data_IF_082251223626
#
_entry.id   IF_082251223626
#
_cell.length_a   1.000
_cell.length_b   1.000
_cell.length_c   1.000
_cell.angle_alpha   90.00
_cell.angle_beta   90.00
_cell.angle_gamma   90.00
#
_symmetry.space_group_name_H-M   'P 1'
#
loop_
_entity.id
_entity.type
_entity.pdbx_description
1 polymer ?
#
# COMPACT_ATOMS: atom_id res chain seq x y z
N UNK A 1 1.43 -13.34 -11.05
CA UNK A 1 1.09 -12.72 -9.76
C UNK A 1 1.80 -13.58 -8.47
N UNK A 2 2.63 -14.92 -8.89
CA UNK A 2 2.68 -15.82 -7.56
C UNK A 2 4.05 -15.43 -7.19
N UNK A 3 5.07 -15.22 -7.40
CA UNK A 3 6.99 -14.88 -7.58
C UNK A 3 6.83 -13.57 -6.34
N UNK A 4 6.13 -12.36 -6.98
CA UNK A 4 6.01 -11.29 -5.96
C UNK A 4 5.65 -11.10 -4.85
N UNK A 5 4.52 -12.54 -4.43
CA UNK A 5 3.47 -12.57 -3.35
C UNK A 5 4.78 -12.98 -2.37
N UNK A 6 5.37 -13.47 -2.73
CA UNK A 6 6.33 -14.42 -1.33
C UNK A 6 7.35 -12.91 -0.72
N UNK A 7 7.26 -11.50 -1.56
CA UNK A 7 8.16 -11.28 -0.62
C UNK A 7 7.19 -10.13 -0.19
N UNK A 8 5.97 -10.13 0.16
CA UNK A 8 4.87 -9.65 0.96
C UNK A 8 4.81 -10.15 2.46
N UNK A 9 5.04 -11.39 2.26
CA UNK A 9 5.23 -12.59 3.87
C UNK A 9 6.45 -12.12 4.69
N UNK A 10 7.45 -11.40 4.04
CA UNK A 10 8.84 -11.64 4.87
C UNK A 10 8.87 -10.66 6.19
N UNK A 11 8.09 -9.68 6.09
CA UNK A 11 7.76 -8.94 6.98
C UNK A 11 6.65 -8.44 8.40
N UNK A 12 6.60 -9.90 8.75
CA UNK A 12 5.49 -9.65 10.10
C UNK A 12 5.45 -11.74 10.26
N UNK A 13 6.45 -11.90 10.86
CA UNK A 13 6.54 -12.96 12.49
C UNK A 13 7.76 -12.88 13.62
N UNK A 14 7.00 -11.72 14.37
CA UNK A 14 7.29 -11.64 15.68
C UNK A 14 5.92 -11.18 16.79
N UNK A 15 5.14 -11.68 16.79
CA UNK A 15 4.54 -11.33 18.42
C UNK A 15 2.98 -12.42 18.22
N UNK A 16 3.52 -13.94 18.75
CA UNK A 16 2.31 -14.25 18.82
C UNK A 16 1.39 -13.48 20.48
N UNK A 17 0.36 -12.58 19.85
CA UNK A 17 -0.86 -12.27 20.89
C UNK A 17 -1.55 -11.37 20.27
N UNK A 18 -1.68 -11.24 18.76
CA UNK A 18 -2.45 -10.47 17.80
C UNK A 18 -2.97 -11.10 17.26
N UNK A 19 -4.46 -11.00 16.96
CA UNK A 19 -5.41 -11.43 15.89
C UNK A 19 -4.74 -10.62 14.67
N UNK A 20 -4.59 -11.14 13.34
CA UNK A 20 -4.56 -10.62 11.92
C UNK A 20 -5.19 -9.67 11.85
N UNK A 21 -5.06 -8.51 10.98
CA UNK A 21 -5.36 -7.26 10.69
C UNK A 21 -6.67 -7.50 10.02
N UNK A 22 -6.61 -8.19 9.30
CA UNK A 22 -7.66 -8.99 7.91
C UNK A 22 -8.57 -9.33 9.33
N UNK A 23 -8.44 -10.20 10.09
CA UNK A 23 -9.30 -11.06 10.43
C UNK A 23 -10.21 -10.23 11.66
N UNK A 24 -9.64 -8.95 12.44
CA UNK A 24 -9.94 -8.10 12.86
C UNK A 24 -11.21 -7.28 11.87
N UNK A 25 -10.36 -6.57 10.63
CA UNK A 25 -11.53 -5.80 9.94
C UNK A 25 -12.66 -6.67 9.55
N UNK A 26 -12.79 -7.98 9.28
CA UNK A 26 -13.91 -9.19 8.70
C UNK A 26 -14.72 -9.19 10.06
N UNK A 27 -14.33 -9.34 11.24
CA UNK A 27 -14.84 -9.65 12.62
C UNK A 27 -15.86 -8.16 13.08
N UNK A 28 -15.23 -7.16 12.45
CA UNK A 28 -15.81 -5.93 12.59
C UNK A 28 -16.88 -5.23 12.39
N UNK A 29 -16.65 -5.62 10.14
CA UNK A 29 -17.34 -5.75 9.67
C UNK A 29 -18.74 -6.43 9.56
N UNK A 30 -18.61 -7.85 10.50
CA UNK A 30 -19.75 -8.77 11.05
C UNK A 30 -20.44 -7.92 11.83
N UNK A 31 -20.06 -7.24 13.31
CA UNK A 31 -20.66 -6.77 14.19
C UNK A 31 -21.71 -5.86 13.68
N UNK A 32 -20.83 -4.99 12.70
CA UNK A 32 -21.55 -3.85 12.17
C UNK A 32 -22.95 -4.21 11.63
N UNK A 33 -22.49 -5.33 10.73
CA UNK A 33 -23.70 -5.50 9.78
C UNK A 33 -24.76 -5.92 10.45
N UNK A 34 -24.67 -7.33 11.68
CA UNK A 34 -26.01 -8.11 12.41
C UNK A 34 -26.31 -6.80 13.07
N UNK A 35 -25.98 -5.31 13.37
CA UNK A 35 -26.62 -4.72 14.74
C UNK A 35 -27.29 -3.24 13.57
N UNK A 36 -26.68 -2.92 12.78
CA UNK A 36 -26.85 -1.77 12.14
C UNK A 36 -28.08 -1.74 11.65
N UNK A 37 -28.81 -2.93 11.05
CA UNK A 37 -30.06 -2.62 10.57
C UNK A 37 -31.03 -2.48 11.16
N UNK A 38 -30.80 -1.99 12.48
CA UNK A 38 -32.02 -1.44 13.24
C UNK A 38 -31.97 0.22 13.12
N UNK A 39 -31.10 0.95 12.21
CA UNK A 39 -31.16 1.96 11.79
C UNK A 39 -30.98 2.12 10.78
N UNK A 40 -31.89 0.88 9.98
CA UNK A 40 -32.13 1.53 8.38
C UNK A 40 -31.36 2.20 7.43
N UNK A 41 -29.92 1.59 7.18
CA UNK A 41 -28.91 2.40 6.63
C UNK A 41 -29.35 1.74 5.32
N UNK A 42 -28.58 3.01 4.17
CA UNK A 42 -28.87 2.70 2.76
C UNK A 42 -27.60 1.89 2.16
N UNK A 43 -27.73 1.49 1.14
CA UNK A 43 -26.80 0.91 0.38
C UNK A 43 -25.60 1.76 0.75
N UNK A 44 -25.31 3.26 0.23
CA UNK A 44 -24.39 3.76 0.22
C UNK A 44 -23.95 4.15 1.56
N UNK A 45 -24.67 4.19 2.97
CA UNK A 45 -24.02 4.05 4.17
C UNK A 45 -23.32 2.88 4.42
N UNK A 46 -23.71 1.11 4.13
CA UNK A 46 -23.38 -0.29 4.04
C UNK A 46 -21.46 0.43 3.80
N UNK A 47 -21.54 0.98 1.77
CA UNK A 47 -20.52 0.84 1.73
C UNK A 47 -19.45 1.82 1.95
N UNK A 48 -19.39 2.83 2.52
CA UNK A 48 -19.30 4.22 2.74
C UNK A 48 -18.50 3.56 4.43
N UNK A 49 -18.83 2.91 5.47
CA UNK A 49 -18.86 2.18 6.58
C UNK A 49 -17.95 0.93 6.87
N UNK A 50 -17.93 0.07 5.43
CA UNK A 50 -17.07 -0.89 5.30
C UNK A 50 -15.99 -0.16 4.45
N UNK A 51 -15.60 1.41 4.00
CA UNK A 51 -14.44 1.24 3.62
C UNK A 51 -14.06 2.10 4.56
N UNK A 52 -14.60 3.17 5.41
CA UNK A 52 -14.07 3.33 6.57
C UNK A 52 -12.85 2.41 7.07
N UNK A 53 -14.05 1.37 7.62
CA UNK A 53 -13.90 0.17 8.84
C UNK A 53 -12.00 -0.30 7.77
N UNK A 54 -12.41 -0.39 6.70
CA UNK A 54 -11.01 -0.92 5.74
C UNK A 54 -9.76 -0.61 5.50
N UNK A 55 -10.25 0.85 5.21
CA UNK A 55 -9.19 1.81 5.45
C UNK A 55 -8.72 1.75 6.80
N UNK A 56 -9.05 1.93 7.36
CA UNK A 56 -8.50 1.65 8.89
C UNK A 56 -7.36 0.89 8.87
N UNK A 57 -7.84 -0.66 9.19
CA UNK A 57 -6.98 -1.49 9.60
C UNK A 57 -6.10 -1.88 8.28
N UNK A 58 -5.97 -1.20 6.85
CA UNK A 58 -5.20 -0.89 5.73
C UNK A 58 -3.62 -0.03 6.98
N UNK A 59 -3.97 0.88 6.93
CA UNK A 59 -3.23 2.28 7.13
C UNK A 59 -2.85 1.95 7.73
N UNK A 60 -2.93 1.63 9.21
CA UNK A 60 -2.97 1.90 10.95
C UNK A 60 -1.72 0.58 11.31
N UNK A 61 -0.33 0.95 11.23
CA UNK A 61 0.67 -0.19 11.54
C UNK A 61 0.10 -0.95 13.37
N UNK A 62 -0.45 -0.26 14.22
CA UNK A 62 -0.77 -0.53 15.55
C UNK A 62 -2.58 -1.06 15.51
N UNK A 63 -2.89 -2.11 15.56
CA UNK A 63 -3.92 -2.16 15.85
C UNK A 63 -4.45 -1.84 17.15
N UNK A 64 -5.63 -1.17 17.41
CA UNK A 64 -6.27 -1.03 18.69
C UNK A 64 -6.88 -2.28 19.36
N UNK A 65 -6.03 -2.22 21.00
CA UNK A 65 -6.68 -2.99 21.54
C UNK A 65 -7.74 -3.28 22.18
N UNK A 66 -8.73 -2.15 21.81
CA UNK A 66 -10.05 -1.91 22.15
C UNK A 66 -10.79 -2.92 21.50
N UNK A 67 -12.18 -2.79 22.55
CA UNK A 67 -13.14 -4.07 22.55
C UNK A 67 -13.59 -3.99 20.91
N UNK A 68 -14.32 -4.92 20.28
CA UNK A 68 -14.60 -5.37 18.83
C UNK A 68 -15.97 -4.66 19.09
N UNK A 69 -16.32 -4.43 19.72
CA UNK A 69 -18.16 -3.99 20.01
C UNK A 69 -17.93 -2.12 20.31
N UNK A 70 -16.53 -2.06 20.74
CA UNK A 70 -16.08 -0.28 20.93
C UNK A 70 -15.53 -0.12 19.86
N UNK A 71 -15.16 -0.86 18.93
CA UNK A 71 -14.63 0.04 17.59
C UNK A 71 -15.81 -0.25 16.47
N UNK A 72 -16.70 -1.10 16.83
CA UNK A 72 -17.63 -0.62 15.92
C UNK A 72 -18.68 0.18 16.01
N UNK A 73 -18.79 0.29 17.00
CA UNK A 73 -19.72 1.67 17.83
C UNK A 73 -18.86 3.04 17.12
N UNK A 74 -17.44 2.61 17.78
CA UNK A 74 -16.67 3.82 17.01
C UNK A 74 -16.67 4.31 16.16
N UNK A 75 -16.31 3.33 15.14
CA UNK A 75 -16.77 3.55 13.51
C UNK A 75 -17.91 3.98 12.92
N UNK A 76 -19.19 3.62 13.13
CA UNK A 76 -20.55 4.50 13.38
C UNK A 76 -20.47 5.87 13.60
N UNK A 77 -19.69 5.64 14.71
CA UNK A 77 -19.69 7.54 15.02
C UNK A 77 -18.92 8.01 14.73
N UNK A 78 -18.04 7.94 13.95
CA UNK A 78 -16.98 8.62 12.82
C UNK A 78 -17.45 8.32 11.64
N UNK A 79 -18.37 7.81 11.12
CA UNK A 79 -19.79 7.69 9.89
C UNK A 79 -20.56 8.58 10.18
N UNK A 80 -21.23 8.79 11.62
CA UNK A 80 -22.29 9.59 11.98
C UNK A 80 -21.92 10.96 11.92
N UNK A 81 -20.96 11.16 12.34
CA UNK A 81 -20.04 12.37 12.45
C UNK A 81 -19.96 12.71 11.08
N UNK A 82 -19.52 12.36 10.13
CA UNK A 82 -18.76 12.73 8.86
C UNK A 82 -19.37 12.98 8.34
N UNK A 83 -21.11 12.90 8.40
CA UNK A 83 -22.53 13.01 7.81
C UNK A 83 -23.23 13.68 8.71
N UNK A 84 -23.05 14.11 9.58
CA UNK A 84 -23.99 14.57 10.40
C UNK A 84 -25.53 14.15 10.81
N UNK A 85 -25.01 12.69 10.85
CA UNK A 85 -26.36 11.78 11.00
C UNK A 85 -27.20 12.11 12.43
N UNK A 86 -26.31 12.65 13.39
CA UNK A 86 -26.76 12.45 14.90
C UNK A 86 -27.80 13.91 14.94
N UNK A 87 -27.39 14.88 14.13
CA UNK A 87 -28.34 15.87 14.06
C UNK A 87 -29.58 15.83 14.12
N UNK A 88 -29.98 14.87 12.92
CA UNK A 88 -32.00 14.40 12.86
C UNK A 88 -32.18 12.98 13.35
N UNK A 89 -31.01 12.15 14.15
CA UNK A 89 -31.41 11.28 14.24
C UNK A 89 -30.61 10.63 15.60
N UNK A 90 -31.19 10.32 16.55
CA UNK A 90 -30.89 10.08 18.21
C UNK A 90 -30.21 8.98 17.68
N UNK A 91 -30.57 8.44 17.26
CA UNK A 91 -29.68 6.53 17.40
C UNK A 91 -28.64 6.51 16.77
N UNK A 92 -28.25 7.61 15.73
CA UNK A 92 -27.29 7.90 15.15
C UNK A 92 -26.27 8.58 16.39
N UNK A 93 -26.78 9.47 17.62
CA UNK A 93 -25.84 9.80 18.60
C UNK A 93 -24.81 9.07 19.34
N UNK A 94 -23.91 9.52 19.69
CA UNK A 94 -22.76 8.86 20.47
C UNK A 94 -23.51 8.26 21.02
N UNK A 95 -24.48 8.81 22.06
CA UNK A 95 -25.17 7.54 23.33
C UNK A 95 -26.24 6.58 22.22
N UNK A 96 -27.09 6.88 21.20
CA UNK A 96 -27.41 5.84 20.28
C UNK A 96 -26.72 4.69 20.27
N UNK A 97 -26.00 4.87 19.48
CA UNK A 97 -24.74 3.77 18.87
C UNK A 97 -24.03 3.17 20.09
N UNK A 98 -23.66 4.02 21.19
CA UNK A 98 -23.23 3.29 22.45
C UNK A 98 -24.57 2.17 23.13
N UNK A 99 -25.16 2.86 22.90
CA UNK A 99 -26.47 1.41 23.75
C UNK A 99 -26.60 1.03 22.45
N UNK A 100 -26.59 0.86 21.24
CA UNK A 100 -26.92 -0.25 20.27
C UNK A 100 -26.13 -1.66 20.47
N UNK A 101 -24.82 -1.02 20.68
CA UNK A 101 -23.79 -2.43 21.30
C UNK A 101 -23.30 -1.96 22.76
N UNK A 102 -23.88 -1.77 23.89
CA UNK A 102 -24.29 -2.27 25.18
C UNK A 102 -22.34 -1.60 25.67
N UNK A 103 -22.07 -0.86 25.01
CA UNK A 103 -20.51 -0.01 25.68
C UNK A 103 -20.62 1.32 25.94
N UNK A 104 -19.08 1.88 26.60
CA UNK A 104 -19.30 3.27 27.33
C UNK A 104 -18.84 4.46 26.40
N UNK A 105 -19.64 4.89 26.48
CA UNK A 105 -20.43 5.97 25.06
C UNK A 105 -18.74 7.33 25.45
N UNK A 106 -18.03 7.46 26.73
CA UNK A 106 -16.58 7.97 26.48
C UNK A 106 -15.64 7.07 25.89
N UNK A 107 -15.52 6.34 26.56
CA UNK A 107 -15.06 5.09 25.68
C UNK A 107 -14.89 5.30 23.96
N UNK A 108 -16.26 5.12 23.58
CA UNK A 108 -16.23 5.07 22.35
C UNK A 108 -15.74 6.57 21.21
N UNK A 109 -16.09 7.26 22.21
CA UNK A 109 -16.03 8.86 21.46
C UNK A 109 -14.37 9.00 21.76
N UNK A 110 -13.49 8.67 22.45
CA UNK A 110 -12.20 8.88 22.65
C UNK A 110 -11.27 7.87 21.50
N UNK A 111 -12.04 7.05 21.14
CA UNK A 111 -11.62 5.58 20.31
C UNK A 111 -11.93 6.13 19.01
N UNK A 112 -13.51 7.21 18.68
CA UNK A 112 -13.69 7.14 17.50
C UNK A 112 -12.83 8.85 17.03
N UNK A 113 -12.21 9.36 17.84
CA UNK A 113 -11.33 10.50 17.72
C UNK A 113 -9.84 10.21 17.49
N UNK A 114 -9.29 8.96 17.92
CA UNK A 114 -8.36 8.17 17.49
C UNK A 114 -8.31 7.98 16.13
N UNK A 115 -9.48 7.67 15.85
CA UNK A 115 -9.77 7.04 14.44
C UNK A 115 -9.30 8.13 13.24
N UNK A 116 -9.94 8.92 13.50
CA UNK A 116 -10.53 10.55 12.84
C UNK A 116 -9.14 10.85 12.46
N UNK A 117 -7.91 11.11 14.05
CA UNK A 117 -7.27 11.38 14.00
C UNK A 117 -5.97 10.68 12.81
N UNK A 118 -6.20 9.32 13.14
CA UNK A 118 -5.17 8.23 12.41
C UNK A 118 -5.24 8.55 10.78
N UNK A 119 -6.79 8.39 10.42
CA UNK A 119 -6.60 8.74 9.42
C UNK A 119 -6.87 10.02 8.43
N UNK A 120 -6.38 11.00 9.26
CA UNK A 120 -6.75 12.59 9.45
C UNK A 120 -8.35 12.92 8.50
N UNK A 121 -9.28 12.23 8.79
CA UNK A 121 -10.54 12.76 8.30
C UNK A 121 -10.83 13.71 9.10
N UNK A 122 -10.66 14.78 8.01
CA UNK A 122 -11.45 16.06 7.95
C UNK A 122 -13.49 16.71 8.06
N UNK A 123 -13.60 17.51 7.68
CA UNK A 123 -15.07 17.74 7.48
C UNK A 123 -15.20 18.08 6.17
N UNK A 124 -16.45 16.84 5.12
CA UNK A 124 -16.63 17.06 4.37
C UNK A 124 -15.66 16.15 3.33
N UNK A 125 -14.78 14.69 4.44
CA UNK A 125 -13.85 14.10 3.61
C UNK A 125 -14.13 13.15 2.38
N UNK A 126 -14.62 13.11 1.48
CA UNK A 126 -15.33 12.30 0.16
C UNK A 126 -15.43 11.38 0.49
N UNK A 127 -13.77 10.66 0.81
CA UNK A 127 -13.68 9.31 1.18
C UNK A 127 -14.68 8.66 2.36
N UNK A 128 -15.56 9.10 2.75
CA UNK A 128 -16.32 8.94 3.87
C UNK A 128 -17.80 9.69 4.22
N UNK A 129 -18.10 10.95 3.50
CA UNK A 129 -19.43 11.30 3.22
C UNK A 129 -20.38 11.19 2.44
N UNK A 130 -21.68 10.97 2.63
CA UNK A 130 -22.47 10.95 1.54
C UNK A 130 -22.39 11.98 0.14
N UNK A 131 -22.89 11.39 -0.93
CA UNK A 131 -23.32 12.16 -1.74
C UNK A 131 -23.67 13.17 -1.86
N UNK A 132 -25.05 13.26 -0.88
CA UNK A 132 -26.05 14.24 -0.88
C UNK A 132 -25.35 15.17 0.52
N UNK A 133 -24.59 14.53 1.38
CA UNK A 133 -23.89 15.94 2.34
C UNK A 133 -23.08 16.43 1.62
N UNK A 134 -22.15 15.62 0.32
CA UNK A 134 -20.85 16.82 -0.13
C UNK A 134 -21.34 17.27 -1.24
N UNK A 135 -23.07 17.37 -1.75
CA UNK A 135 -23.47 18.40 -2.20
C UNK A 135 -23.81 19.65 -1.58
N UNK A 136 -24.27 19.63 -0.26
CA UNK A 136 -24.23 20.55 0.34
C UNK A 136 -23.17 21.40 1.11
N UNK A 137 -22.08 20.55 0.63
CA UNK A 137 -20.18 21.55 1.26
C UNK A 137 -20.35 22.56 0.97
N UNK A 138 -20.69 23.29 2.10
CA UNK A 138 -20.74 25.10 2.61
C UNK A 138 -19.22 25.86 2.25
N UNK A 139 -17.86 24.70 2.05
CA UNK A 139 -16.48 25.23 1.67
C UNK A 139 -16.51 25.32 0.21
N UNK A 140 -17.67 24.94 -1.19
CA UNK A 140 -17.20 24.63 -2.49
C UNK A 140 -17.96 26.33 -2.87
N UNK A 141 -18.54 27.12 -1.85
CA UNK A 141 -18.58 28.23 -2.35
C UNK A 141 -17.08 29.45 -1.98
N UNK A 142 -16.22 28.59 -1.41
CA UNK A 142 -15.41 29.72 -0.70
C UNK A 142 -13.97 29.13 -1.59
N UNK A 143 -12.94 29.97 -2.09
CA UNK A 143 -11.45 29.41 -2.38
C UNK A 143 -10.63 30.09 -1.75
N UNK A 144 -9.63 29.50 -1.77
CA UNK A 144 -8.06 30.38 -1.18
C UNK A 144 -7.71 30.84 -1.91
N UNK A 145 -6.89 32.62 -2.04
CA UNK A 145 -6.29 33.02 -3.14
C UNK A 145 -4.87 32.65 -3.35
N UNK A 146 -3.87 32.82 -3.91
CA UNK A 146 -2.62 32.66 -3.93
C UNK A 146 -1.83 33.44 -2.52
N UNK A 147 -2.72 34.45 -2.16
CA UNK A 147 -1.95 34.94 -0.95
C UNK A 147 -2.64 34.41 0.57
N UNK A 148 -3.30 33.57 0.50
CA UNK A 148 -3.48 33.02 1.31
C UNK A 148 -5.13 33.26 1.81
N UNK A 149 -5.57 34.12 1.34
CA UNK A 149 -7.14 34.56 2.20
C UNK A 149 -7.93 33.71 1.44
N UNK A 150 -8.80 33.39 2.53
CA UNK A 150 -10.58 32.76 1.93
C UNK A 150 -11.35 33.25 1.36
N UNK A 151 -12.07 33.36 0.61
CA UNK A 151 -12.84 34.01 -0.14
C UNK A 151 -13.87 33.97 -1.16
N UNK A 152 -15.23 33.92 -0.77
CA UNK A 152 -16.22 33.71 -1.75
C UNK A 152 -16.43 33.38 -3.33
N UNK A 153 -16.25 32.67 -3.78
CA UNK A 153 -16.21 32.36 -5.44
C UNK A 153 -16.81 33.35 -6.07
N UNK A 154 -17.82 33.81 -5.82
CA UNK A 154 -18.62 35.36 -6.09
C UNK A 154 -18.08 36.55 -6.33
N UNK A 155 -17.23 36.78 -5.45
CA UNK A 155 -16.27 37.80 -4.95
C UNK A 155 -14.87 37.62 -6.35
N UNK A 156 -14.51 36.65 -7.36
CA UNK A 156 -13.78 36.70 -7.88
C UNK A 156 -14.30 35.85 -9.24
N UNK A 157 -15.36 36.42 -9.67
CA UNK A 157 -16.25 36.34 -10.90
C UNK A 157 -16.43 35.04 -11.31
N UNK A 158 -15.84 33.84 -10.51
CA UNK A 158 -15.83 32.52 -10.92
C UNK A 158 -17.17 31.88 -11.01
N UNK A 159 -17.79 31.58 -12.44
CA UNK A 159 -18.97 30.85 -12.45
C UNK A 159 -18.50 29.46 -11.82
N UNK A 160 -19.53 28.40 -11.55
CA UNK A 160 -19.45 27.26 -10.08
C UNK A 160 -18.66 26.36 -11.34
N UNK A 161 -19.40 26.71 -12.83
CA UNK A 161 -18.79 25.66 -14.20
C UNK A 161 -17.62 25.78 -14.06
N UNK A 162 -16.48 26.64 -13.41
CA UNK A 162 -15.08 26.40 -14.05
C UNK A 162 -14.43 26.21 -12.19
N UNK A 163 -13.98 25.11 -12.30
CA UNK A 163 -13.59 24.63 -10.91
C UNK A 163 -13.87 24.36 -9.82
N UNK A 164 -13.87 23.52 -8.72
CA UNK A 164 -12.79 22.38 -8.74
C UNK A 164 -13.43 20.72 -8.27
N UNK A 165 -13.77 19.65 -9.36
CA UNK A 165 -13.51 18.52 -9.06
C UNK A 165 -12.28 18.27 -8.26
N UNK A 166 -12.47 17.65 -7.10
CA UNK A 166 -11.15 17.29 -6.37
C UNK A 166 -10.15 16.77 -7.53
N UNK A 167 -9.18 17.90 -7.82
CA UNK A 167 -8.46 17.08 -8.91
C UNK A 167 -7.51 15.84 -8.66
N UNK A 168 -7.84 14.98 -8.97
CA UNK A 168 -7.09 13.75 -8.92
C UNK A 168 -5.56 13.59 -9.05
N UNK A 169 -4.75 13.43 -8.20
CA UNK A 169 -3.52 13.62 -8.26
C UNK A 169 -3.25 12.89 -8.40
N UNK A 170 -2.02 12.61 -9.10
CA UNK A 170 -1.01 11.56 -9.65
C UNK A 170 -0.85 10.13 -8.83
N UNK A 171 -0.81 10.56 -7.50
CA UNK A 171 -0.86 9.47 -6.05
C UNK A 171 -2.42 8.83 -6.10
N UNK A 172 -2.84 9.83 -6.10
CA UNK A 172 -4.79 9.25 -6.47
C UNK A 172 -4.95 8.62 -7.49
N UNK A 173 -4.46 8.36 -8.60
CA UNK A 173 -4.33 7.77 -10.02
C UNK A 173 -3.67 6.59 -9.48
N UNK A 174 -2.06 6.84 -8.75
CA UNK A 174 -2.03 5.26 -8.60
C UNK A 174 -2.22 4.38 -7.14
N UNK A 175 -2.72 5.17 -6.23
CA UNK A 175 -3.61 3.73 -5.70
C UNK A 175 -4.46 3.51 -6.30
N UNK A 176 -5.27 4.14 -7.18
CA UNK A 176 -6.52 3.49 -7.72
C UNK A 176 -6.49 2.30 -8.24
N UNK A 177 -5.33 2.21 -9.55
CA UNK A 177 -4.26 1.64 -9.70
C UNK A 177 -4.11 0.37 -9.19
N UNK A 178 -3.68 0.76 -8.01
CA UNK A 178 -3.24 -0.20 -6.85
C UNK A 178 -4.18 -1.35 -6.42
N UNK A 179 -5.98 -0.85 -6.10
CA UNK A 179 -6.54 -0.71 -5.60
C UNK A 179 -7.60 -1.88 -6.67
N UNK A 180 -6.99 -1.73 -8.06
CA UNK A 180 -7.60 -2.45 -9.08
C UNK A 180 -6.44 -3.90 -9.22
N UNK A 181 -5.16 -3.60 -8.99
CA UNK A 181 -4.37 -4.65 -9.08
C UNK A 181 -4.95 -5.78 -8.07
N UNK A 182 -5.17 -5.16 -6.49
CA UNK A 182 -6.01 -6.27 -5.71
C UNK A 182 -7.00 -6.91 -5.78
N UNK A 183 -7.48 -6.71 -7.31
CA UNK A 183 -8.95 -6.93 -7.35
C UNK A 183 -8.58 -7.92 -8.43
N UNK A 184 -7.59 -8.47 -9.00
CA UNK A 184 -7.09 -8.61 -10.31
C UNK A 184 -7.60 -8.35 -11.17
N UNK A 185 -7.96 -6.34 -11.13
CA UNK A 185 -8.86 -6.06 -12.76
C UNK A 185 -7.37 -5.51 -13.18
N UNK A 186 -6.11 -5.91 -13.65
CA UNK A 186 -5.05 -5.27 -14.32
C UNK A 186 -5.63 -4.17 -14.99
N UNK A 187 -6.07 -5.28 -16.65
CA UNK A 187 -6.79 -3.93 -17.52
C UNK A 187 -7.07 -2.10 -16.88
N UNK A 188 -7.50 -1.86 -15.80
CA UNK A 188 -7.82 -0.96 -15.40
C UNK A 188 -6.91 -0.54 -14.14
N UNK A 189 -6.01 -1.09 -13.52
CA UNK A 189 -4.95 -0.58 -13.47
C UNK A 189 -4.21 -0.24 -14.20
N UNK A 190 -3.60 -0.65 -15.12
CA UNK A 190 -3.09 -0.25 -16.70
C UNK A 190 -3.42 1.23 -17.20
N UNK A 191 -4.82 1.52 -17.35
CA UNK A 191 -5.56 2.49 -17.23
C UNK A 191 -4.99 3.42 -16.19
N UNK A 192 -5.43 3.27 -15.18
CA UNK A 192 -4.77 4.65 -13.79
C UNK A 192 -3.76 4.14 -13.95
N UNK A 193 -2.53 3.69 -14.09
CA UNK A 193 -1.60 4.18 -14.37
C UNK A 193 -0.85 4.69 -15.15
N UNK A 194 -1.87 4.36 -16.32
CA UNK A 194 -1.04 5.29 -17.58
C UNK A 194 -1.68 7.27 -17.01
N UNK A 195 -3.06 7.55 -16.40
CA UNK A 195 -3.64 8.40 -15.91
C UNK A 195 -2.72 9.06 -15.10
N UNK A 196 -1.77 8.56 -14.05
CA UNK A 196 -0.95 9.19 -13.26
C UNK A 196 -0.11 9.73 -13.71
N UNK A 197 0.55 8.74 -14.88
CA UNK A 197 1.55 9.56 -15.95
C UNK A 197 0.87 10.55 -17.06
N UNK A 198 0.01 10.72 -16.93
CA UNK A 198 -0.18 11.86 -17.46
C UNK A 198 -0.42 13.26 -17.07
N UNK A 199 -0.11 13.33 -15.38
CA UNK A 199 0.06 14.56 -14.60
C UNK A 199 1.83 14.32 -14.14
N UNK A 200 2.19 13.03 -14.53
CA UNK A 200 3.88 13.16 -13.99
C UNK A 200 4.35 12.28 -14.95
N UNK A 201 4.88 12.41 -16.20
CA UNK A 201 5.44 11.75 -17.02
C UNK A 201 6.83 10.77 -16.78
N UNK A 202 7.54 10.90 -15.58
CA UNK A 202 8.38 10.58 -15.11
C UNK A 202 8.40 10.34 -13.28
N UNK A 203 6.95 9.67 -13.57
CA UNK A 203 6.32 9.08 -11.78
C UNK A 203 7.14 7.06 -12.33
N UNK A 204 7.83 7.63 -11.37
CA UNK A 204 9.09 5.83 -11.38
C UNK A 204 8.16 4.97 -10.70
N UNK A 205 7.31 5.12 -9.86
CA UNK A 205 6.62 4.52 -9.26
C UNK A 205 5.55 3.51 -10.12
N UNK A 206 4.55 4.62 -10.76
CA UNK A 206 3.94 4.19 -11.44
C UNK A 206 4.48 3.70 -12.94
N UNK A 207 5.56 3.83 -13.67
CA UNK A 207 6.33 3.53 -14.31
C UNK A 207 7.14 1.67 -14.35
N UNK A 208 7.19 1.66 -12.96
CA UNK A 208 8.24 0.47 -12.09
C UNK A 208 6.56 -0.15 -12.20
N UNK A 209 5.55 -0.03 -11.61
CA UNK A 209 4.61 -1.25 -11.70
C UNK A 209 3.71 -1.38 -13.24
N UNK A 210 3.76 -0.57 -13.76
CA UNK A 210 3.65 -0.81 -14.96
C UNK A 210 4.57 -2.13 -15.96
N UNK A 211 6.23 -1.55 -15.50
CA UNK A 211 6.94 -3.16 -15.95
C UNK A 211 6.77 -4.02 -15.16
N UNK A 212 6.01 -4.01 -13.91
CA UNK A 212 5.78 -5.67 -13.02
C UNK A 212 4.66 -5.82 -13.74
N UNK A 213 3.69 -5.22 -14.26
CA UNK A 213 2.54 -5.72 -14.96
C UNK A 213 2.82 -6.66 -16.65
N UNK A 214 3.55 -5.95 -17.36
CA UNK A 214 3.92 -6.44 -18.55
C UNK A 214 5.05 -7.41 -18.25
N UNK A 215 5.80 -7.89 -17.26
CA UNK A 215 6.71 -8.42 -17.08
C UNK A 215 6.58 -9.60 -17.23
N UNK A 216 5.00 -10.46 -17.16
CA UNK A 216 4.55 -11.95 -17.96
C UNK A 216 3.67 -11.05 -18.89
N UNK A 217 3.35 -10.54 -19.18
CA UNK A 217 2.64 -10.35 -20.63
C UNK A 217 3.21 -10.11 -22.05
N UNK A 218 4.45 -9.22 -21.73
CA UNK A 218 5.21 -8.51 -22.69
C UNK A 218 6.68 -8.07 -22.42
N UNK A 219 7.68 -9.26 -22.73
CA UNK A 219 8.93 -8.52 -21.85
C UNK A 219 9.66 -7.80 -22.61
N UNK A 220 9.61 -7.17 -23.83
CA UNK A 220 10.20 -6.28 -24.37
C UNK A 220 9.94 -5.04 -23.27
N UNK A 221 8.16 -4.80 -23.72
CA UNK A 221 7.11 -3.56 -23.39
C UNK A 221 8.00 -3.36 -21.48
N UNK A 222 7.93 -4.70 -20.70
CA UNK A 222 8.18 -4.62 -20.04
C UNK A 222 9.58 -4.02 -19.22
N UNK A 223 11.05 -4.40 -20.19
CA UNK A 223 12.28 -3.81 -20.07
C UNK A 223 12.14 -2.32 -20.37
N UNK A 224 11.40 -1.86 -20.93
CA UNK A 224 11.40 -0.83 -21.65
C UNK A 224 10.85 0.29 -20.35
N UNK A 225 9.97 -0.23 -19.66
CA UNK A 225 9.17 0.61 -18.94
C UNK A 225 10.59 0.10 -16.75
N UNK A 226 11.03 -0.67 -17.05
CA UNK A 226 12.30 -1.24 -16.10
C UNK A 226 13.39 -0.22 -16.58
N UNK A 227 14.27 -0.34 -18.01
CA UNK A 227 14.99 0.85 -18.16
C UNK A 227 14.62 2.39 -17.82
N UNK A 228 13.25 2.72 -18.46
CA UNK A 228 12.71 4.47 -18.04
C UNK A 228 13.22 4.38 -16.73
N UNK A 229 12.52 3.71 -15.76
CA UNK A 229 12.32 3.44 -14.07
C UNK A 229 13.98 3.84 -13.76
N UNK A 230 14.91 2.67 -14.00
CA UNK A 230 16.13 2.80 -13.70
C UNK A 230 16.72 4.19 -13.81
N UNK A 231 16.97 4.52 -15.23
CA UNK A 231 17.59 5.85 -15.53
C UNK A 231 17.28 7.12 -14.81
N UNK A 232 15.70 7.51 -14.81
CA UNK A 232 15.12 8.04 -13.86
C UNK A 232 15.49 7.95 -12.07
N UNK A 233 15.67 6.84 -12.21
CA UNK A 233 15.59 6.61 -10.15
C UNK A 233 17.26 7.36 -10.30
N UNK A 234 18.23 6.75 -11.03
CA UNK A 234 19.48 6.92 -10.84
C UNK A 234 19.63 8.86 -10.82
N UNK A 235 18.59 9.11 -11.83
CA UNK A 235 18.63 10.70 -11.96
C UNK A 235 18.19 11.24 -10.72
N UNK A 236 17.73 10.95 -10.20
CA UNK A 236 16.90 11.08 -8.79
C UNK A 236 17.96 11.32 -7.74
N UNK A 237 18.82 10.26 -7.89
CA UNK A 237 19.93 10.03 -6.82
C UNK A 237 21.21 10.90 -7.11
N UNK A 238 20.86 11.63 -8.03
CA UNK A 238 21.96 12.75 -8.42
C UNK A 238 23.10 11.99 -9.02
N UNK A 239 22.73 11.21 -9.93
CA UNK A 239 23.22 10.61 -11.47
C UNK A 239 24.01 9.21 -11.05
N UNK A 240 23.89 9.00 -9.77
CA UNK A 240 24.94 8.03 -9.39
C UNK A 240 24.13 6.32 -8.39
N UNK A 241 23.84 5.79 -8.09
CA UNK A 241 23.31 4.88 -7.29
C UNK A 241 24.35 5.04 -5.90
N UNK A 242 24.10 5.02 -4.74
CA UNK A 242 24.52 5.16 -3.65
C UNK A 242 25.16 3.90 -2.89
N UNK A 243 26.16 4.04 -1.90
CA UNK A 243 26.33 3.44 -1.45
C UNK A 243 25.01 2.04 -0.56
N UNK A 244 24.40 2.64 0.14
CA UNK A 244 23.44 2.15 1.01
C UNK A 244 21.71 2.81 0.19
N UNK A 245 21.08 2.43 0.41
CA UNK A 245 19.99 2.55 -0.14
C UNK A 245 18.91 2.07 0.46
N UNK A 246 18.09 2.50 2.10
CA UNK A 246 17.42 2.11 2.60
C UNK A 246 15.91 1.05 2.14
N UNK A 247 15.68 -0.22 2.70
CA UNK A 247 14.42 -0.15 2.07
C UNK A 247 13.39 0.38 2.81
N UNK A 248 13.43 0.46 3.77
CA UNK A 248 12.30 1.17 4.94
C UNK A 248 12.08 2.80 4.81
N UNK A 249 12.88 3.26 3.93
CA UNK A 249 12.48 4.51 3.24
C UNK A 249 11.46 4.42 2.02
N UNK A 250 10.29 4.62 1.43
CA UNK A 250 9.51 4.28 1.11
C UNK A 250 9.68 4.55 -0.56
N UNK A 251 10.32 5.97 -0.68
CA UNK A 251 10.71 6.57 -1.60
C UNK A 251 11.86 5.60 -2.56
N UNK A 252 12.34 5.33 -1.96
CA UNK A 252 13.60 4.08 -2.14
C UNK A 252 13.32 2.77 -2.99
N UNK A 253 12.20 2.34 -2.64
CA UNK A 253 11.50 1.06 -2.95
C UNK A 253 11.45 0.95 -5.05
N UNK A 254 10.30 2.03 -5.28
CA UNK A 254 10.44 1.83 -6.48
C UNK A 254 11.94 1.55 -7.98
N UNK A 255 13.08 2.79 -6.68
CA UNK A 255 14.31 2.46 -6.97
C UNK A 255 14.69 1.02 -7.56
N UNK A 256 14.63 0.43 -6.18
CA UNK A 256 15.61 -0.78 -6.22
C UNK A 256 14.45 -1.64 -6.70
N UNK A 257 12.53 -1.74 -6.79
CA UNK A 257 12.49 -2.65 -7.57
C UNK A 257 12.81 -2.08 -9.26
N UNK A 258 12.89 -0.96 -9.57
CA UNK A 258 13.48 -0.96 -11.18
C UNK A 258 14.76 -1.79 -11.27
N UNK A 259 15.62 -2.07 -10.72
CA UNK A 259 16.93 -3.00 -10.62
C UNK A 259 16.71 -4.09 -10.67
N UNK A 260 16.03 -4.61 -9.38
CA UNK A 260 15.17 -6.22 -9.61
C UNK A 260 14.62 -6.18 -10.85
N UNK A 261 13.77 -6.09 -11.57
CA UNK A 261 13.05 -5.56 -12.27
C UNK A 261 13.86 -5.97 -13.73
N UNK A 262 14.78 -5.49 -13.97
CA UNK A 262 16.41 -5.20 -14.94
C UNK A 262 16.72 -6.85 -15.17
N UNK A 263 17.10 -6.88 -13.58
CA UNK A 263 18.16 -8.27 -13.32
C UNK A 263 17.57 -9.03 -13.61
N UNK A 264 15.94 -9.05 -13.41
CA UNK A 264 14.82 -10.66 -13.75
C UNK A 264 14.88 -10.88 -15.07
N UNK A 265 14.95 -9.60 -15.87
CA UNK A 265 13.90 -9.55 -17.33
C UNK A 265 15.86 -10.25 -18.01
N UNK A 266 17.08 -9.83 -17.47
CA UNK A 266 18.30 -10.25 -17.53
C UNK A 266 18.48 -11.78 -17.85
N UNK A 267 18.01 -12.35 -16.32
CA UNK A 267 18.18 -13.81 -15.94
C UNK A 267 17.28 -14.52 -17.13
N UNK A 268 16.34 -14.36 -16.94
CA UNK A 268 15.31 -15.21 -17.61
C UNK A 268 15.88 -14.74 -19.77
N UNK A 269 16.28 -13.79 -19.88
CA UNK A 269 17.34 -14.11 -21.20
C UNK A 269 18.43 -14.63 -21.35
N UNK A 270 18.66 -15.02 -20.47
CA UNK A 270 20.68 -15.87 -20.37
C UNK A 270 21.67 -14.82 -20.32
N UNK A 271 21.12 -13.43 -19.94
CA UNK A 271 22.05 -12.71 -19.85
C UNK A 271 22.64 -13.07 -18.18
N UNK A 272 23.24 -13.77 -18.22
CA UNK A 272 23.83 -14.23 -16.24
C UNK A 272 24.66 -13.24 -16.03
N UNK A 273 25.75 -13.10 -17.03
CA UNK A 273 26.52 -11.73 -16.27
C UNK A 273 26.24 -10.68 -15.66
N UNK A 274 25.40 -9.84 -16.83
CA UNK A 274 24.74 -8.62 -16.11
C UNK A 274 23.62 -8.90 -15.33
N UNK A 275 22.97 -9.75 -15.21
CA UNK A 275 21.62 -10.43 -14.57
C UNK A 275 22.56 -10.23 -12.56
N UNK A 276 23.39 -10.55 -12.59
CA UNK A 276 24.54 -10.81 -11.42
C UNK A 276 25.24 -9.55 -10.82
N UNK A 277 24.99 -8.86 -12.01
CA UNK A 277 25.85 -7.36 -11.79
C UNK A 277 24.82 -6.47 -11.08
N UNK A 278 23.30 -6.97 -11.23
CA UNK A 278 22.39 -5.64 -10.78
C UNK A 278 21.78 -6.15 -9.53
N UNK A 279 22.10 -7.97 -9.56
CA UNK A 279 21.30 -8.13 -7.97
C UNK A 279 22.82 -8.04 -7.26
N UNK A 280 24.02 -7.98 -7.38
CA UNK A 280 24.78 -7.74 -6.47
C UNK A 280 24.84 -6.09 -6.03
N UNK A 281 24.89 -5.15 -6.99
CA UNK A 281 24.52 -3.90 -6.75
C UNK A 281 23.67 -3.46 -5.72
N UNK A 282 22.32 -4.25 -5.67
CA UNK A 282 20.66 -4.54 -4.66
C UNK A 282 21.61 -4.89 -3.14
N UNK A 283 22.56 -6.30 -3.57
CA UNK A 283 22.57 -6.81 -1.97
C UNK A 283 23.85 -5.58 -1.08
N UNK A 284 24.85 -4.86 -2.31
CA UNK A 284 25.52 -3.87 -1.43
C UNK A 284 24.47 -2.99 -1.20
N UNK A 285 23.56 -2.44 -1.73
CA UNK A 285 22.83 -1.02 -1.22
C UNK A 285 21.71 -1.64 -0.17
N UNK A 286 21.55 -2.69 -0.34
CA UNK A 286 20.18 -3.05 0.77
C UNK A 286 21.26 -4.67 1.64
N UNK A 287 21.93 -4.59 2.37
CA UNK A 287 22.27 -5.87 2.77
C UNK A 287 21.36 -6.52 3.70
N UNK A 288 20.41 -5.97 4.56
CA UNK A 288 19.16 -6.86 5.00
C UNK A 288 18.17 -7.55 3.78
N UNK A 289 18.44 -7.45 2.17
CA UNK A 289 17.62 -8.05 1.07
C UNK A 289 16.07 -7.90 1.41
N UNK A 290 14.98 -7.43 1.88
CA UNK A 290 14.26 -7.53 1.68
C UNK A 290 13.66 -7.17 0.33
N UNK A 291 13.82 -7.92 -0.68
CA UNK A 291 13.73 -8.35 -1.91
C UNK A 291 13.61 -9.76 -1.99
N UNK A 292 15.04 -10.08 -1.45
CA UNK A 292 15.04 -11.63 -1.58
C UNK A 292 16.10 -11.71 -2.62
N UNK A 293 16.80 -11.01 -2.97
CA UNK A 293 17.65 -10.81 -4.33
C UNK A 293 18.89 -12.23 -3.83
N UNK A 294 19.25 -12.33 -2.61
CA UNK A 294 19.78 -13.70 -2.10
C UNK A 294 19.79 -14.66 -2.62
N UNK A 295 18.54 -14.99 -3.09
CA UNK A 295 18.14 -16.24 -3.42
C UNK A 295 18.49 -16.19 -5.27
N UNK A 296 17.78 -15.37 -5.52
CA UNK A 296 17.97 -15.44 -6.85
C UNK A 296 19.62 -15.59 -7.04
N UNK A 297 20.73 -14.31 -6.92
CA UNK A 297 22.02 -14.96 -6.78
C UNK A 297 22.03 -16.90 -6.91
N UNK A 298 21.73 -16.66 -5.61
CA UNK A 298 22.20 -18.35 -5.24
C UNK A 298 21.82 -19.52 -6.32
N UNK A 299 20.66 -19.19 -7.09
CA UNK A 299 20.21 -20.02 -7.91
C UNK A 299 20.68 -19.89 -9.35
N UNK A 300 21.15 -18.38 -9.90
CA UNK A 300 22.38 -18.34 -10.38
C UNK A 300 23.13 -19.38 -10.54
N UNK A 301 24.04 -18.98 -9.40
CA UNK A 301 25.46 -20.09 -8.76
C UNK A 301 25.09 -21.46 -8.78
N UNK A 302 23.94 -21.56 -8.45
CA UNK A 302 23.51 -23.24 -8.90
C UNK A 302 22.89 -23.38 -10.40
N UNK A 303 23.36 -22.70 -10.78
CA UNK A 303 22.65 -23.15 -12.67
C UNK A 303 21.30 -23.18 -12.90
N UNK A 304 20.35 -22.42 -12.24
CA UNK A 304 19.21 -22.33 -12.50
C UNK A 304 18.74 -21.30 -13.80
N UNK A 305 17.96 -22.17 -14.41
CA UNK A 305 17.38 -20.76 -15.17
C UNK A 305 16.24 -20.50 -13.79
N UNK A 306 15.89 -19.44 -14.81
CA UNK A 306 14.33 -17.95 -13.89
C UNK A 306 13.08 -19.45 -13.90
N UNK A 307 12.86 -19.40 -14.87
CA UNK A 307 11.92 -20.80 -14.96
C UNK A 307 11.64 -21.81 -13.61
N UNK A 308 13.09 -22.63 -13.63
CA UNK A 308 13.19 -24.07 -12.48
C UNK A 308 13.05 -23.09 -10.93
N UNK A 309 14.07 -22.21 -10.98
CA UNK A 309 13.92 -21.03 -10.00
C UNK A 309 12.46 -20.77 -9.36
N UNK A 310 11.52 -20.49 -10.49
CA UNK A 310 10.16 -19.85 -10.33
C UNK A 310 9.45 -20.81 -9.94
N UNK A 311 9.55 -22.15 -10.29
CA UNK A 311 8.88 -23.39 -9.70
C UNK A 311 8.86 -23.94 -8.12
N UNK A 312 10.46 -23.72 -8.05
CA UNK A 312 10.98 -23.73 -6.68
C UNK A 312 10.09 -23.08 -5.64
N UNK A 313 10.12 -22.24 -6.36
CA UNK A 313 9.39 -20.54 -5.32
C UNK A 313 7.80 -20.67 -5.01
N UNK A 314 7.08 -21.54 -5.90
CA UNK A 314 6.29 -21.80 -6.27
C UNK A 314 5.91 -23.00 -5.29
N UNK A 315 6.60 -24.09 -5.40
CA UNK A 315 6.36 -25.44 -4.43
C UNK A 315 6.42 -24.49 -3.06
N UNK A 316 7.75 -23.61 -2.35
CA UNK A 316 7.87 -23.46 -1.21
C UNK A 316 7.01 -22.37 -1.03
N UNK A 317 6.40 -21.59 -1.83
CA UNK A 317 4.85 -20.64 -1.19
C UNK A 317 3.94 -21.75 -1.05
N UNK A 318 3.58 -23.12 -1.83
CA UNK A 318 2.47 -23.55 -2.01
C UNK A 318 2.75 -24.42 -0.21
N UNK A 319 4.14 -25.16 0.22
CA UNK A 319 3.73 -25.87 1.57
C UNK A 319 4.11 -25.10 2.61
N UNK A 320 4.63 -23.98 2.36
CA UNK A 320 5.13 -23.00 3.65
C UNK A 320 6.20 -23.57 4.12
N UNK A 321 7.19 -24.48 3.51
CA UNK A 321 8.60 -24.62 3.35
C UNK A 321 9.65 -24.19 2.34
N UNK A 322 10.48 -23.77 3.37
CA UNK A 322 11.85 -22.70 2.65
C UNK A 322 13.26 -23.28 2.62
N UNK A 323 13.41 -24.51 3.47
CA UNK A 323 14.43 -25.10 3.42
C UNK A 323 15.30 -25.48 2.32
N UNK A 324 14.50 -25.97 0.89
CA UNK A 324 15.04 -25.63 -0.30
C UNK A 324 16.02 -24.05 -0.72
N UNK A 325 15.38 -23.33 -0.64
CA UNK A 325 15.73 -21.96 -0.86
C UNK A 325 16.92 -21.52 0.38
N UNK A 326 16.80 -22.05 1.59
CA UNK A 326 17.79 -21.53 2.65
C UNK A 326 19.06 -22.39 2.73
N UNK A 327 18.63 -23.70 1.66
CA UNK A 327 19.78 -24.77 1.83
C UNK A 327 20.58 -24.26 0.87
N UNK A 328 20.08 -24.06 -0.44
CA UNK A 328 20.63 -23.43 -1.60
C UNK A 328 21.26 -22.38 -1.39
N UNK A 329 20.80 -21.11 -0.75
CA UNK A 329 21.56 -19.98 -0.38
C UNK A 329 22.81 -20.15 0.56
N UNK A 330 22.67 -21.44 1.71
CA UNK A 330 23.91 -21.58 2.67
C UNK A 330 24.69 -22.40 1.40
N UNK A 331 24.69 -23.37 1.03
CA UNK A 331 25.59 -24.29 -0.22
C UNK A 331 26.38 -22.98 -0.93
N UNK A 332 25.68 -22.04 -2.10
CA UNK A 332 25.93 -21.03 -2.83
C UNK A 332 27.16 -19.77 -2.24
N UNK A 333 26.55 -19.64 -1.10
CA UNK A 333 27.31 -18.63 -0.52
C UNK A 333 28.19 -18.79 0.38
N UNK A 334 28.82 -20.12 0.28
CA UNK A 334 30.05 -20.61 1.12
C UNK A 334 31.16 -20.44 0.10
N UNK A 335 30.65 -21.10 -1.24
CA UNK A 335 31.60 -20.97 -2.22
C UNK A 335 31.93 -19.18 -2.85
N UNK A 336 30.57 -18.62 -3.29
CA UNK A 336 31.18 -17.44 -3.76
C UNK A 336 30.82 -16.13 -3.23
N UNK A 337 30.48 -16.70 -1.81
CA UNK A 337 30.50 -15.36 -0.91
C UNK A 337 30.01 -13.88 -1.72
N UNK A 338 28.99 -14.29 -2.21
CA UNK A 338 28.36 -13.04 -2.96
C UNK A 338 27.42 -12.20 -1.96
N UNK A 339 27.13 -12.42 -0.81
CA UNK A 339 26.03 -12.05 0.35
C UNK A 339 26.67 -11.74 1.45
N UNK A 340 26.66 -11.14 2.18
CA UNK A 340 27.34 -10.80 3.63
C UNK A 340 25.86 -10.54 4.38
N UNK A 341 25.81 -12.10 5.63
CA UNK A 341 24.80 -11.58 6.14
C UNK A 341 24.90 -10.61 7.21
N UNK A 342 24.27 -9.77 7.31
CA UNK A 342 24.43 -8.03 8.49
C UNK A 342 24.10 -8.88 10.12
N UNK A 343 23.68 -9.76 10.09
CA UNK A 343 23.29 -10.67 11.47
C UNK A 343 24.91 -11.19 11.73
N UNK A 344 25.58 -11.78 10.97
CA UNK A 344 26.99 -12.08 11.28
C UNK A 344 28.09 -11.66 11.48
N UNK A 345 27.77 -10.57 11.43
CA UNK A 345 28.75 -9.03 11.60
C UNK A 345 28.61 -8.65 13.30
N UNK A 346 27.55 -8.18 13.47
CA UNK A 346 26.49 -8.04 14.46
C UNK A 346 27.80 -8.98 16.15
N UNK A 347 27.76 -9.88 15.85
CA UNK A 347 28.42 -10.63 16.99
C UNK A 347 30.10 -10.68 16.92
N UNK A 348 30.49 -9.74 16.15
CA UNK A 348 32.24 -9.50 16.15
C UNK A 348 32.80 -8.67 16.28
N UNK A 349 31.90 -7.32 16.49
CA UNK A 349 32.47 -5.85 17.19
C UNK A 349 31.99 -5.80 18.84
N UNK A 350 31.76 -6.77 19.28
CA UNK A 350 31.64 -7.15 20.75
C UNK A 350 32.94 -7.94 21.81
N UNK A 351 34.20 -7.98 20.84
CA UNK A 351 34.97 -8.50 21.94
C UNK A 351 36.10 -7.63 21.67
#
# INVERSE_FOLDING_TARGET
MQSMRIYKSFGLEKNSKQMKKKDKNSMINSIISSKISSLNPSNEDLFLISTLVGTYYRKKKDISNSATDTMAAAFLWVYSKSNFLWEGDKEWSLQGLSGLFNVNSKTVGAVASKIMKSLKIGLWDERFCKQSVMKDNPFDKFVMTQSGFIVPKEMLGLTPQSINKQSKTKEDYFDEAMDYLEQDEEEKAIEYLNKALTFDENYIEAIEELGSIYFYKDIDKAEEYYKKSFELSKKKLGGRWPLKLEWGIWENRPYMRAIQGLALILWREYEIEEAKKLFKMLLDMNPWDNQGIRYCMAAIYKGLTWEDFGKIEDKCAQTGNYDPLDSMLTEQNKFYKFWRDPESQEGKNEQ
#
